data_IF_654730760145
#
_entry.id   IF_654730760145
#
_cell.length_a   1.000
_cell.length_b   1.000
_cell.length_c   1.000
_cell.angle_alpha   90.00
_cell.angle_beta   90.00
_cell.angle_gamma   90.00
#
_symmetry.space_group_name_H-M   'P 1'
#
loop_
_entity.id
_entity.type
_entity.pdbx_description
1 polymer ?
#
# COMPACT_ATOMS: atom_id res chain seq x y z
N UNK A 1 -3.18 17.63 -4.25
CA UNK A 1 -3.88 16.65 -4.83
C UNK A 1 -3.03 15.70 -5.42
N UNK A 2 -1.72 14.93 -4.82
CA UNK A 2 -1.36 14.03 -5.40
C UNK A 2 -0.99 13.20 -4.82
N UNK A 3 -1.59 12.92 -3.90
CA UNK A 3 -1.08 11.52 -2.96
C UNK A 3 -2.65 10.29 -3.51
N UNK A 4 -3.21 10.50 -4.10
CA UNK A 4 -4.80 9.82 -4.83
C UNK A 4 -4.29 9.72 -6.35
N UNK A 5 -4.17 10.29 -6.61
CA UNK A 5 -3.62 9.96 -8.36
C UNK A 5 -2.25 9.15 -8.28
N UNK A 6 -1.17 9.19 -7.82
CA UNK A 6 -0.26 8.59 -7.61
C UNK A 6 -0.45 7.32 -6.97
N UNK A 7 -1.59 6.95 -6.14
CA UNK A 7 -1.99 6.15 -5.56
C UNK A 7 -2.54 4.77 -6.64
N UNK A 8 -3.60 5.24 -7.05
CA UNK A 8 -4.49 4.87 -8.50
C UNK A 8 -3.44 4.08 -9.57
N UNK A 9 -2.46 4.74 -9.50
CA UNK A 9 -1.11 4.92 -10.57
C UNK A 9 -0.64 3.66 -10.32
N UNK A 10 -0.15 3.24 -9.07
CA UNK A 10 0.84 2.78 -8.72
C UNK A 10 -0.26 0.97 -8.41
N UNK A 11 -1.71 1.31 -8.32
CA UNK A 11 -2.90 0.09 -8.08
C UNK A 11 -2.25 -0.18 -9.34
N UNK A 12 -2.97 -0.12 -10.65
CA UNK A 12 -3.17 -0.32 -11.78
C UNK A 12 -1.80 -0.88 -12.86
N UNK A 13 -0.76 -0.11 -12.58
CA UNK A 13 0.77 -0.78 -12.62
C UNK A 13 1.02 -1.75 -12.41
N UNK A 14 1.10 -1.84 -10.61
CA UNK A 14 1.55 -3.25 -9.80
C UNK A 14 0.71 -4.08 -9.99
N UNK A 15 -0.55 -4.27 -10.48
CA UNK A 15 -1.58 -5.18 -10.06
C UNK A 15 -1.55 -5.71 -12.04
N UNK A 16 -1.32 -4.87 -12.62
CA UNK A 16 -1.55 -5.11 -14.12
C UNK A 16 -0.39 -5.72 -14.61
N UNK A 17 0.97 -5.58 -14.08
CA UNK A 17 1.96 -6.41 -14.25
C UNK A 17 2.45 -7.43 -13.82
N UNK A 18 1.65 -7.33 -12.72
CA UNK A 18 1.76 -9.19 -11.94
C UNK A 18 1.23 -9.63 -12.94
N UNK A 19 -0.10 -9.54 -13.54
CA UNK A 19 -1.17 -9.83 -13.92
C UNK A 19 -0.22 -10.22 -15.72
N UNK A 20 -0.14 -9.46 -15.88
CA UNK A 20 0.95 -9.31 -17.23
C UNK A 20 1.87 -10.29 -17.18
N UNK A 21 2.62 -10.94 -16.41
CA UNK A 21 3.45 -11.62 -15.94
C UNK A 21 2.82 -12.98 -16.36
N UNK A 22 1.67 -12.95 -14.68
CA UNK A 22 0.99 -14.54 -14.97
C UNK A 22 0.27 -14.98 -16.32
N UNK A 23 -0.14 -14.00 -16.94
CA UNK A 23 -0.86 -14.22 -18.35
C UNK A 23 -0.22 -15.02 -19.53
N UNK A 24 1.05 -14.30 -18.94
CA UNK A 24 2.94 -14.75 -20.61
C UNK A 24 2.92 -15.85 -20.05
N UNK A 25 3.49 -15.97 -18.91
CA UNK A 25 3.68 -17.30 -18.19
C UNK A 25 2.73 -18.64 -18.55
N UNK A 26 1.51 -18.20 -18.33
CA UNK A 26 0.47 -19.24 -19.08
C UNK A 26 0.24 -19.49 -20.18
N UNK A 27 0.39 -18.60 -20.94
CA UNK A 27 0.37 -18.26 -22.47
C UNK A 27 1.57 -19.07 -22.52
N UNK A 28 2.57 -19.25 -22.53
CA UNK A 28 3.77 -19.88 -22.45
C UNK A 28 3.66 -21.62 -22.31
N UNK A 29 3.24 -21.63 -20.87
CA UNK A 29 3.41 -23.06 -20.18
C UNK A 29 1.95 -23.77 -20.69
N UNK A 30 0.82 -23.13 -20.28
CA UNK A 30 -0.22 -23.97 -20.71
C UNK A 30 -0.97 -23.87 -21.97
N UNK A 31 -0.33 -24.45 -22.87
CA UNK A 31 -1.01 -23.97 -24.47
C UNK A 31 -2.47 -25.07 -25.24
N UNK A 32 -2.66 -26.10 -24.04
CA UNK A 32 -3.49 -26.53 -23.86
C UNK A 32 -4.92 -25.71 -23.52
N UNK A 33 -5.05 -24.81 -22.46
CA UNK A 33 -5.81 -23.91 -22.50
C UNK A 33 -6.62 -23.35 -23.32
N UNK A 34 -7.45 -22.76 -22.99
CA UNK A 34 -8.25 -21.45 -23.83
C UNK A 34 -7.33 -20.28 -23.73
N UNK A 35 -7.24 -19.48 -24.77
CA UNK A 35 -6.79 -18.11 -24.41
C UNK A 35 -7.56 -17.32 -23.69
N UNK A 36 -9.14 -17.69 -24.31
CA UNK A 36 -10.41 -16.52 -23.56
C UNK A 36 -10.16 -16.89 -21.93
N UNK A 37 -9.96 -18.03 -21.63
CA UNK A 37 -10.15 -18.41 -20.02
C UNK A 37 -8.88 -17.59 -19.33
N UNK A 38 -7.59 -17.55 -20.16
CA UNK A 38 -6.31 -17.12 -19.50
C UNK A 38 -6.53 -15.87 -19.62
N UNK A 39 -6.99 -15.20 -20.23
CA UNK A 39 -7.55 -13.77 -20.34
C UNK A 39 -8.56 -13.33 -19.08
N UNK A 40 -9.93 -14.43 -19.17
CA UNK A 40 -10.89 -13.95 -17.78
C UNK A 40 -10.35 -13.71 -16.72
N UNK A 41 -9.39 -15.01 -16.17
CA UNK A 41 -8.62 -15.39 -15.10
C UNK A 41 -7.69 -14.28 -14.66
N UNK A 42 -6.97 -13.85 -16.11
CA UNK A 42 -5.91 -12.72 -15.52
C UNK A 42 -6.65 -11.51 -14.72
N UNK A 43 -8.23 -10.91 -15.87
CA UNK A 43 -8.99 -9.98 -15.32
C UNK A 43 -9.62 -9.73 -14.22
N UNK A 44 -9.59 -11.22 -13.58
CA UNK A 44 -10.43 -11.57 -12.47
C UNK A 44 -9.47 -11.58 -11.71
N UNK A 45 -7.71 -11.64 -11.34
CA UNK A 45 -6.78 -11.62 -10.94
C UNK A 45 -6.71 -10.34 -10.48
N UNK A 46 -6.52 -9.24 -11.50
CA UNK A 46 -6.17 -7.84 -11.21
C UNK A 46 -7.89 -7.05 -10.51
N UNK A 47 -9.05 -7.76 -10.61
CA UNK A 47 -10.27 -7.27 -10.18
C UNK A 47 -9.58 -7.75 -8.51
N UNK A 48 -9.46 -8.82 -8.18
CA UNK A 48 -9.40 -9.76 -6.73
C UNK A 48 -8.15 -8.70 -5.77
N UNK A 49 -7.08 -8.64 -7.15
CA UNK A 49 -5.94 -7.67 -6.50
C UNK A 49 -6.12 -6.10 -5.79
N UNK A 50 -6.87 -5.74 -6.68
CA UNK A 50 -7.61 -4.00 -6.16
C UNK A 50 -8.40 -4.15 -5.09
N UNK A 51 -9.97 -4.97 -5.19
CA UNK A 51 -10.21 -5.53 -4.18
C UNK A 51 -9.88 -5.55 -2.51
N UNK A 52 -9.42 -6.45 -2.45
CA UNK A 52 -8.40 -7.20 -1.40
C UNK A 52 -7.31 -5.45 -0.62
N UNK A 53 -6.51 -5.38 -1.61
CA UNK A 53 -5.60 -3.85 -1.00
C UNK A 53 -6.47 -3.06 -0.74
N UNK A 54 -7.65 -2.60 -1.56
CA UNK A 54 -8.57 -1.26 -1.21
C UNK A 54 -8.94 -1.43 0.32
N UNK A 55 -9.71 -2.91 0.58
CA UNK A 55 -10.42 -3.49 1.81
C UNK A 55 -9.20 -2.95 2.83
N UNK A 56 -7.75 -4.29 2.48
CA UNK A 56 -6.32 -3.80 3.60
C UNK A 56 -5.91 -2.64 3.78
N UNK A 57 -6.44 -1.33 2.66
CA UNK A 57 -5.76 0.12 2.41
C UNK A 57 -7.10 0.80 4.00
N UNK A 58 -8.20 0.61 3.37
CA UNK A 58 -9.28 1.62 4.57
C UNK A 58 -9.61 1.10 5.85
N UNK A 59 -8.92 -0.56 6.13
CA UNK A 59 -8.55 -0.64 7.21
C UNK A 59 -7.54 -0.70 8.00
N UNK A 60 -6.25 0.13 7.51
CA UNK A 60 -4.92 0.20 8.40
C UNK A 60 -4.68 1.95 7.93
N UNK A 61 -5.54 2.89 7.42
CA UNK A 61 -5.89 4.14 7.07
C UNK A 61 -6.33 3.88 8.23
N UNK A 62 -8.07 3.81 8.94
CA UNK A 62 -8.78 3.78 9.95
C UNK A 62 -8.01 3.49 11.53
N UNK A 63 -7.46 2.34 11.29
CA UNK A 63 -6.93 1.64 12.54
C UNK A 63 -5.66 1.54 12.79
N UNK A 64 -4.72 2.17 12.14
CA UNK A 64 -3.18 2.67 12.45
C UNK A 64 -3.38 4.21 12.68
N UNK A 65 -2.75 4.69 13.44
CA UNK A 65 -2.49 6.05 14.08
C UNK A 65 -0.86 6.25 14.59
N UNK A 66 -0.05 6.24 13.69
CA UNK A 66 1.55 6.30 13.79
C UNK A 66 2.52 7.54 14.40
N UNK A 67 1.51 7.24 14.86
CA UNK A 67 1.45 8.34 16.28
C UNK A 67 2.41 8.00 17.18
N UNK A 68 2.29 6.60 17.96
CA UNK A 68 2.97 5.81 18.78
C UNK A 68 2.98 4.18 18.11
N UNK A 69 4.26 3.81 17.02
CA UNK A 69 4.64 2.57 16.96
C UNK A 69 4.62 1.75 18.02
N UNK A 70 3.16 1.59 18.47
CA UNK A 70 3.51 -0.05 19.87
C UNK A 70 3.42 -1.01 19.20
N UNK A 71 3.55 -2.52 19.93
CA UNK A 71 2.92 -3.58 19.28
C UNK A 71 2.15 -4.52 19.01
N UNK A 72 1.16 -3.56 19.27
CA UNK A 72 -0.66 -3.57 18.80
C UNK A 72 -0.79 -3.28 17.42
N UNK A 73 0.57 -2.14 16.70
CA UNK A 73 0.05 -2.20 15.27
C UNK A 73 0.72 -3.19 14.73
N UNK A 74 1.97 -3.39 14.96
CA UNK A 74 2.31 -4.69 14.22
C UNK A 74 1.54 -5.81 14.67
N UNK A 75 1.08 -6.08 15.00
CA UNK A 75 -0.31 -7.04 15.26
C UNK A 75 -1.05 -7.07 14.43
N UNK A 76 -1.53 -5.63 14.35
CA UNK A 76 -2.89 -5.81 12.99
C UNK A 76 -2.49 -5.68 12.22
N UNK A 77 -1.17 -5.63 11.43
CA UNK A 77 -0.77 -4.95 10.50
C UNK A 77 -0.56 -6.78 9.95
N UNK A 78 0.20 -7.91 10.86
CA UNK A 78 -0.06 -8.87 10.79
C UNK A 78 -1.51 -10.09 10.38
N UNK A 79 -2.37 -9.58 11.26
CA UNK A 79 -3.71 -9.77 11.03
C UNK A 79 -4.35 -9.07 9.82
N UNK A 80 -4.06 -7.85 9.53
CA UNK A 80 -4.81 -7.69 8.08
C UNK A 80 -3.81 -8.69 7.28
N UNK A 81 -2.90 -8.85 7.28
CA UNK A 81 -1.77 -9.64 5.96
C UNK A 81 -2.59 -10.81 6.00
N UNK A 82 -2.80 -11.36 7.16
CA UNK A 82 -3.05 -12.85 6.97
C UNK A 82 -4.60 -12.91 6.56
N UNK A 83 -5.21 -11.89 7.11
CA UNK A 83 -6.69 -11.96 6.32
C UNK A 83 -7.12 -11.41 4.73
N UNK A 84 -6.15 -10.33 4.78
CA UNK A 84 -5.67 -10.06 2.95
C UNK A 84 -5.30 -11.42 1.91
N UNK A 85 -4.36 -12.25 2.61
CA UNK A 85 -4.06 -13.32 1.68
C UNK A 85 -4.89 -14.03 1.90
N UNK A 86 -5.30 -14.64 2.88
CA UNK A 86 -7.05 -15.56 2.60
C UNK A 86 -8.35 -15.12 1.98
N UNK A 87 -8.45 -13.80 1.95
CA UNK A 87 -9.65 -13.00 1.22
C UNK A 87 -8.82 -13.26 -0.56
N UNK A 88 -7.87 -12.95 -0.66
CA UNK A 88 -6.85 -12.92 -1.65
C UNK A 88 -7.00 -14.16 -2.62
N UNK A 89 -6.97 -15.32 -1.68
CA UNK A 89 -6.73 -16.33 -2.20
C UNK A 89 -8.59 -17.20 -2.66
N UNK A 90 -9.26 -17.26 -1.62
CA UNK A 90 -10.34 -17.42 -2.21
C UNK A 90 -11.12 -16.55 -3.23
N UNK A 91 -10.74 -15.51 -3.61
CA UNK A 91 -11.14 -14.50 -4.57
C UNK A 91 -10.64 -15.03 -5.68
N UNK A 92 -9.15 -15.67 -6.04
CA UNK A 92 -8.93 -16.08 -7.09
C UNK A 92 -9.32 -17.71 -7.63
N UNK A 93 -9.49 -17.96 -6.73
CA UNK A 93 -10.39 -20.05 -6.51
C UNK A 93 -11.85 -19.52 -7.39
N UNK A 94 -12.52 -18.35 -6.62
CA UNK A 94 -13.30 -18.22 -7.12
C UNK A 94 -13.32 -17.63 -8.94
N UNK A 95 -12.71 -16.71 -8.83
CA UNK A 95 -12.40 -16.25 -9.99
C UNK A 95 -12.38 -17.68 -11.46
N UNK A 96 -11.29 -18.50 -10.76
CA UNK A 96 -10.79 -19.40 -11.43
C UNK A 96 -11.40 -20.39 -12.26
N UNK A 97 -12.73 -20.90 -11.03
CA UNK A 97 -14.02 -21.66 -10.91
C UNK A 97 -14.77 -21.16 -12.13
N UNK A 98 -14.95 -20.02 -11.94
CA UNK A 98 -15.91 -19.79 -12.93
C UNK A 98 -15.75 -18.92 -14.61
N UNK A 99 -14.09 -18.89 -14.63
CA UNK A 99 -13.83 -18.84 -15.52
C UNK A 99 -13.66 -19.61 -16.30
N UNK A 100 -13.15 -20.89 -16.21
CA UNK A 100 -13.41 -22.41 -16.45
C UNK A 100 -14.97 -23.42 -16.74
N UNK A 101 -15.47 -22.98 -15.72
CA UNK A 101 -17.52 -23.43 -15.24
C UNK A 101 -17.69 -22.72 -17.03
N UNK A 102 -17.53 -21.81 -16.94
CA UNK A 102 -18.02 -20.53 -17.98
C UNK A 102 -17.88 -21.11 -19.70
N UNK A 103 -16.37 -21.55 -19.38
CA UNK A 103 -15.87 -21.82 -20.88
C UNK A 103 -16.23 -23.98 -21.40
N UNK A 104 -15.80 -24.90 -19.99
CA UNK A 104 -15.73 -25.76 -20.14
C UNK A 104 -16.92 -26.35 -19.56
N UNK A 105 -17.81 -25.93 -18.94
CA UNK A 105 -18.68 -26.70 -18.59
C UNK A 105 -18.64 -27.62 -17.68
N UNK A 106 -17.18 -27.44 -16.71
CA UNK A 106 -16.74 -28.44 -15.81
C UNK A 106 -15.89 -27.92 -14.72
N UNK A 107 -15.50 -28.91 -14.09
CA UNK A 107 -15.06 -28.43 -13.02
C UNK A 107 -13.52 -28.23 -13.14
N UNK A 108 -12.62 -27.07 -12.78
CA UNK A 108 -11.21 -27.17 -12.93
C UNK A 108 -10.68 -28.61 -11.81
N UNK A 109 -9.84 -29.62 -12.93
CA UNK A 109 -9.04 -30.11 -11.63
C UNK A 109 -7.84 -29.99 -11.30
N UNK A 110 -7.68 -29.26 -10.14
CA UNK A 110 -6.52 -28.54 -9.41
C UNK A 110 -6.02 -29.65 -8.00
N UNK A 111 -4.73 -29.71 -8.27
CA UNK A 111 -4.24 -30.33 -7.20
C UNK A 111 -3.76 -29.75 -5.86
N UNK A 112 -3.39 -30.19 -4.89
CA UNK A 112 -3.09 -29.86 -3.41
C UNK A 112 -2.30 -29.49 -3.81
N UNK A 113 -0.92 -29.47 -5.05
CA UNK A 113 0.15 -28.30 -4.88
C UNK A 113 -0.21 -27.23 -5.58
N UNK A 114 -0.73 -27.26 -6.54
CA UNK A 114 -1.45 -26.21 -7.45
C UNK A 114 -1.92 -25.50 -5.89
N UNK A 115 -3.43 -25.62 -5.08
CA UNK A 115 -3.55 -24.82 -4.09
C UNK A 115 -2.77 -24.46 -3.35
N UNK A 116 -1.61 -24.81 -3.18
CA UNK A 116 -0.58 -24.66 -1.73
C UNK A 116 0.23 -23.85 -2.59
N UNK A 117 0.60 -23.59 -3.67
CA UNK A 117 1.18 -22.64 -4.92
C UNK A 117 0.29 -21.54 -4.84
N UNK A 118 -0.67 -21.59 -4.94
CA UNK A 118 -1.92 -20.49 -4.84
C UNK A 118 -2.12 -19.72 -3.46
N UNK A 119 -2.07 -20.38 -2.33
CA UNK A 119 -1.83 -19.82 -1.25
C UNK A 119 -0.46 -18.94 -0.90
N UNK A 120 0.75 -19.36 -1.34
CA UNK A 120 1.80 -19.04 -0.98
C UNK A 120 2.30 -17.38 -1.89
N UNK A 121 1.48 -17.95 -3.49
CA UNK A 121 1.75 -16.69 -3.79
C UNK A 121 0.41 -15.18 -3.25
N UNK A 122 -0.21 -15.83 -3.47
CA UNK A 122 -1.62 -15.04 -2.55
C UNK A 122 -0.74 -14.39 -1.48
N UNK A 123 -0.08 -15.52 -0.58
CA UNK A 123 0.62 -14.33 0.94
C UNK A 123 1.87 -13.00 0.20
N UNK A 124 2.20 -13.64 -0.95
CA UNK A 124 3.93 -13.09 -1.17
C UNK A 124 3.41 -11.96 -1.56
N UNK A 125 2.04 -11.89 -2.98
CA UNK A 125 1.77 -10.65 -3.30
C UNK A 125 1.12 -9.73 -2.44
N UNK A 126 -0.24 -10.17 -1.44
CA UNK A 126 -0.23 -9.00 0.05
C UNK A 126 0.90 -8.61 0.46
N UNK A 127 1.39 -9.30 0.83
CA UNK A 127 3.18 -9.10 1.39
C UNK A 127 4.25 -7.80 0.70
N UNK A 128 4.21 -8.05 -0.44
CA UNK A 128 4.92 -7.01 -1.79
C UNK A 128 4.05 -5.82 -1.51
N UNK A 129 2.73 -5.74 -1.25
CA UNK A 129 1.87 -4.73 -1.72
C UNK A 129 1.79 -4.05 -0.52
N UNK A 130 1.81 -4.65 0.71
CA UNK A 130 1.74 -4.11 2.13
C UNK A 130 3.33 -3.41 2.75
N UNK A 131 4.31 -4.26 2.30
CA UNK A 131 5.72 -3.08 2.54
C UNK A 131 5.83 -2.40 1.52
N UNK A 132 5.38 -2.03 0.27
CA UNK A 132 5.09 -0.85 -0.49
C UNK A 132 4.40 0.41 -0.15
N UNK A 133 3.69 -0.22 0.31
CA UNK A 133 1.98 0.96 0.89
C UNK A 133 2.56 1.45 1.78
N UNK A 134 2.91 0.59 3.44
CA UNK A 134 3.37 0.91 4.45
C UNK A 134 5.21 1.91 4.35
N UNK A 135 5.80 1.41 3.43
CA UNK A 135 7.41 2.48 2.94
C UNK A 135 6.60 3.85 2.27
N UNK A 136 5.87 3.57 1.67
CA UNK A 136 5.53 5.26 1.21
C UNK A 136 4.99 5.98 2.39
N UNK A 137 4.21 5.30 3.37
CA UNK A 137 3.20 5.99 4.59
C UNK A 137 4.16 6.71 5.24
N UNK A 138 5.13 5.42 5.98
CA UNK A 138 6.08 5.81 6.63
C UNK A 138 7.48 7.02 6.09
N UNK A 139 7.49 6.70 4.92
CA UNK A 139 8.42 7.87 4.22
C UNK A 139 7.74 9.51 3.95
N UNK A 140 6.07 9.65 3.93
CA UNK A 140 5.83 10.46 4.20
C UNK A 140 5.45 11.21 5.56
N UNK A 141 5.30 10.32 6.20
CA UNK A 141 4.95 11.01 7.86
C UNK A 141 6.43 11.24 8.88
N UNK A 142 7.95 11.19 8.06
CA UNK A 142 9.05 11.69 8.44
C UNK A 142 9.33 12.39 7.97
N UNK A 143 8.61 12.83 6.63
CA UNK A 143 9.23 14.04 5.85
C UNK A 143 8.03 15.07 6.46
N UNK A 144 6.73 14.82 7.01
CA UNK A 144 5.99 16.10 7.61
C UNK A 144 6.25 16.03 9.26
N UNK A 145 7.09 15.15 10.00
CA UNK A 145 7.39 15.04 11.13
C UNK A 145 9.21 16.13 11.34
N UNK A 146 9.52 15.81 10.36
CA UNK A 146 11.11 16.57 9.82
C UNK A 146 10.86 18.35 9.77
N UNK A 147 9.59 18.61 8.53
CA UNK A 147 9.02 19.77 8.52
C UNK A 147 8.41 20.35 10.02
N UNK A 148 7.65 19.62 10.39
CA UNK A 148 7.55 20.24 11.97
C UNK A 148 7.86 20.74 12.78
N UNK A 149 9.21 19.92 13.31
CA UNK A 149 10.23 20.39 13.81
C UNK A 149 11.00 21.02 13.35
N UNK A 150 11.08 21.82 12.10
CA UNK A 150 12.34 22.58 12.04
C UNK A 150 11.00 23.88 12.02
N UNK A 151 10.10 24.14 11.66
CA UNK A 151 8.89 25.30 11.97
C UNK A 151 9.01 25.54 13.37
N UNK A 152 9.29 24.17 14.60
CA UNK A 152 8.74 24.27 15.92
C UNK A 152 10.46 25.08 16.50
N UNK A 153 11.23 24.65 15.83
CA UNK A 153 12.71 25.38 15.98
C UNK A 153 12.84 26.47 15.69
N UNK A 154 11.90 27.13 14.40
CA UNK A 154 12.22 28.48 14.01
C UNK A 154 11.37 29.53 15.00
N UNK A 155 10.32 28.88 15.54
CA UNK A 155 9.33 29.49 16.44
C UNK A 155 10.26 29.87 17.46
N UNK A 156 10.72 28.80 18.24
CA UNK A 156 11.49 28.88 19.75
C UNK A 156 12.28 30.16 19.53
N UNK A 157 12.92 30.17 18.36
CA UNK A 157 14.31 31.28 18.20
C UNK A 157 13.82 32.40 17.78
N UNK A 158 12.50 32.74 16.94
CA UNK A 158 12.30 33.78 16.99
C UNK A 158 11.41 34.54 18.58
N UNK A 159 11.11 33.50 19.06
CA UNK A 159 10.64 33.54 20.49
C UNK A 159 11.32 34.36 21.79
N UNK A 160 12.71 33.46 21.42
CA UNK A 160 14.07 33.60 21.94
C UNK A 160 14.85 35.53 21.77
N UNK A 161 14.55 35.46 20.57
CA UNK A 161 15.34 36.83 19.89
C UNK A 161 14.25 38.01 20.51
N UNK A 162 13.07 37.89 20.57
CA UNK A 162 11.77 38.80 20.97
C UNK A 162 12.41 39.01 22.02
N UNK A 163 12.43 38.21 23.15
CA UNK A 163 12.29 38.19 24.59
C UNK A 163 14.10 39.03 24.76
N UNK A 164 14.73 38.53 24.21
CA UNK A 164 16.11 39.46 24.41
C UNK A 164 16.13 40.91 23.67
N UNK A 165 15.66 40.81 22.49
CA UNK A 165 15.46 42.47 22.11
C UNK A 165 14.60 43.73 23.57
N UNK A 166 13.57 42.41 23.86
CA UNK A 166 12.32 43.33 25.07
C UNK A 166 13.06 44.04 25.88
N UNK A 167 14.40 43.04 26.71
CA UNK A 167 15.11 42.67 27.61
C UNK A 167 16.53 44.08 27.00
N UNK A 168 16.71 44.65 25.75
CA UNK A 168 17.68 45.64 25.34
C UNK A 168 16.79 46.75 26.12
N UNK A 169 17.33 47.77 26.68
CA UNK A 169 17.42 49.01 27.23
C UNK A 169 16.61 49.89 25.49
N UNK A 170 15.96 50.41 25.66
CA UNK A 170 15.58 50.97 24.23
C UNK A 170 16.31 51.91 23.56
N UNK A 171 17.52 52.81 24.54
CA UNK A 171 18.37 53.91 24.60
C UNK A 171 19.06 53.41 23.59
N UNK A 172 19.93 52.08 23.87
CA UNK A 172 20.49 51.09 23.21
C UNK A 172 19.92 50.98 21.69
N UNK A 173 18.81 50.80 21.53
CA UNK A 173 18.24 50.39 20.33
C UNK A 173 17.97 51.22 19.13
N UNK A 174 17.89 52.71 20.22
CA UNK A 174 17.73 53.98 19.30
C UNK A 174 18.95 54.45 18.79
N UNK A 175 20.35 54.05 19.68
CA UNK A 175 21.84 54.32 19.21
C UNK A 175 22.73 53.18 17.86
N UNK A 176 22.03 52.16 18.35
CA UNK A 176 22.17 50.90 17.33
C UNK A 176 21.21 51.11 15.84
N UNK A 177 20.24 52.02 15.61
CA UNK A 177 19.89 52.31 14.58
C UNK A 177 20.11 53.68 13.86
N UNK A 178 20.15 55.00 14.60
CA UNK A 178 21.11 56.03 14.53
C UNK A 178 22.45 56.63 13.96
N UNK A 179 23.25 55.20 14.25
CA UNK A 179 24.61 55.01 13.59
C UNK A 179 24.97 53.86 12.55
#
# INVERSE_FOLDING_TARGET
MTNKKLFWILQFFGWGSIAGINIWGKLVTRTELSKLYIYLEGFGFILSGILTTLFIRKYLKKQITFNKFQSIEIKKILISLLFGSIAFYFLLLFFSYISYYILNNTIPKVTNLQHLSTILNSFIFILFWMLFYLSIKISQKFRKNKIEKLELETSLKESQLNTLIGQINPHFMFNSLNN
#
